data_IF_781573546089
#
_entry.id   IF_781573546089
#
_cell.length_a   1.000
_cell.length_b   1.000
_cell.length_c   1.000
_cell.angle_alpha   90.00
_cell.angle_beta   90.00
_cell.angle_gamma   90.00
#
_symmetry.space_group_name_H-M   'P 1'
#
loop_
_entity.id
_entity.type
_entity.pdbx_description
1 polymer ?
#
# COMPACT_ATOMS: atom_id res chain seq x y z
N UNK A 1 -4.53 12.39 5.07
CA UNK A 1 -4.23 13.32 3.83
C UNK A 1 -5.23 14.75 4.22
N UNK A 2 -6.29 15.13 4.57
CA UNK A 2 -7.20 15.90 4.45
C UNK A 2 -6.64 17.55 3.88
N UNK A 3 -5.46 17.32 5.17
CA UNK A 3 -4.79 18.83 4.94
C UNK A 3 -4.16 19.31 4.24
N UNK A 4 -3.61 18.13 3.19
CA UNK A 4 -2.62 18.34 1.92
C UNK A 4 -3.58 17.64 0.99
N UNK A 5 -4.65 17.45 0.46
CA UNK A 5 -5.44 17.32 -0.27
C UNK A 5 -5.03 17.72 -1.77
N UNK A 6 -4.78 19.22 -2.00
CA UNK A 6 -4.34 19.59 -3.37
C UNK A 6 -2.84 19.72 -3.44
N UNK A 7 -2.44 19.00 -2.86
CA UNK A 7 -0.88 19.31 -2.77
C UNK A 7 0.11 17.30 -2.72
N UNK A 8 -1.02 16.90 -3.04
CA UNK A 8 -0.48 14.97 -3.11
C UNK A 8 -1.04 14.38 -4.07
N UNK A 9 -0.47 14.25 -5.12
CA UNK A 9 -1.08 13.31 -6.63
C UNK A 9 -0.42 12.03 -6.60
N UNK A 10 0.30 11.85 -5.86
CA UNK A 10 1.08 10.66 -5.82
C UNK A 10 1.47 9.72 -4.38
N UNK A 11 0.94 8.77 -4.30
CA UNK A 11 1.31 7.87 -3.05
C UNK A 11 2.07 6.72 -3.10
N UNK A 12 2.81 6.24 -2.53
CA UNK A 12 3.90 5.18 -2.24
C UNK A 12 3.10 4.51 -1.30
N UNK A 13 2.29 3.03 -2.13
CA UNK A 13 2.14 2.03 -1.23
C UNK A 13 2.56 0.96 -0.34
N UNK A 14 3.42 0.98 0.92
CA UNK A 14 4.10 -0.26 1.70
C UNK A 14 3.42 -0.35 2.58
N UNK A 15 3.54 -1.55 2.92
CA UNK A 15 3.32 -2.33 4.27
C UNK A 15 4.45 -3.18 4.95
N UNK A 16 4.20 -3.44 6.25
CA UNK A 16 4.95 -4.03 6.95
C UNK A 16 4.22 -4.56 7.93
N UNK A 17 5.05 -5.58 8.08
CA UNK A 17 4.41 -6.63 9.54
C UNK A 17 5.67 -6.81 10.67
N UNK A 18 5.35 -7.67 11.67
CA UNK A 18 6.09 -7.44 12.69
C UNK A 18 6.11 -9.33 12.96
N UNK A 19 7.83 -9.46 13.39
CA UNK A 19 7.95 -10.59 13.76
C UNK A 19 8.77 -10.59 14.63
N UNK A 20 7.95 -10.54 16.23
CA UNK A 20 8.26 -10.24 17.42
C UNK A 20 8.37 -8.95 17.57
N UNK A 21 9.53 -8.46 17.75
CA UNK A 21 9.91 -6.86 18.12
C UNK A 21 11.17 -6.40 16.58
N UNK A 22 10.61 -7.08 15.36
CA UNK A 22 11.78 -6.90 14.52
C UNK A 22 10.61 -6.53 13.20
N UNK A 23 10.71 -5.12 12.56
CA UNK A 23 9.85 -4.57 11.46
C UNK A 23 10.70 -5.55 9.89
N UNK A 24 9.38 -5.96 9.44
CA UNK A 24 10.03 -6.64 8.15
C UNK A 24 8.97 -6.17 7.08
N UNK A 25 9.56 -5.94 5.69
CA UNK A 25 8.62 -6.01 5.22
C UNK A 25 7.55 -6.80 4.44
N UNK A 26 6.38 -6.23 4.35
CA UNK A 26 5.15 -7.78 3.58
C UNK A 26 4.73 -6.92 2.22
N UNK A 27 3.73 -7.79 1.74
CA UNK A 27 3.46 -7.53 0.21
C UNK A 27 2.02 -6.40 0.78
N UNK A 28 1.51 -5.48 0.13
CA UNK A 28 0.47 -4.57 -0.10
C UNK A 28 -1.01 -5.33 1.03
N UNK A 29 -1.38 -5.02 1.77
CA UNK A 29 -2.50 -6.24 2.48
C UNK A 29 -2.02 -7.34 3.72
N UNK A 30 -0.37 -7.80 2.96
CA UNK A 30 0.00 -8.85 4.14
C UNK A 30 0.48 -8.36 5.32
N UNK A 31 0.43 -6.86 5.72
CA UNK A 31 1.00 -6.47 6.94
C UNK A 31 0.13 -5.55 7.54
N UNK A 32 0.62 -5.17 8.63
CA UNK A 32 -0.30 -4.55 9.90
C UNK A 32 -1.17 -3.15 9.84
N UNK A 33 -0.91 -2.83 8.14
CA UNK A 33 -1.77 -1.37 7.97
C UNK A 33 -3.55 -1.39 7.99
N UNK A 34 -3.86 -0.87 8.41
CA UNK A 34 -5.17 -0.40 7.63
C UNK A 34 -6.05 -0.18 6.52
N UNK A 35 -5.58 -0.55 5.14
CA UNK A 35 -6.03 -0.35 4.04
C UNK A 35 -7.16 0.16 3.62
N UNK A 36 -8.45 -0.44 3.82
CA UNK A 36 -9.60 -0.02 3.72
C UNK A 36 -9.93 1.64 4.11
N UNK A 37 -9.25 2.57 5.30
CA UNK A 37 -9.65 3.84 5.34
C UNK A 37 -8.41 4.48 5.06
N UNK A 38 -7.30 3.64 4.38
CA UNK A 38 -6.34 4.65 3.59
C UNK A 38 -6.83 4.94 2.15
N UNK A 39 -7.52 3.74 1.71
CA UNK A 39 -7.45 3.75 0.37
C UNK A 39 -9.26 4.49 -0.39
N UNK A 40 -10.00 4.49 1.04
CA UNK A 40 -10.91 5.41 1.00
C UNK A 40 -10.78 7.17 1.38
N UNK A 41 -9.42 7.31 1.79
CA UNK A 41 -8.93 8.50 2.25
C UNK A 41 -8.01 9.15 0.70
N UNK A 42 -7.75 8.40 0.26
CA UNK A 42 -6.84 8.58 -1.21
C UNK A 42 -7.78 9.07 -1.96
N UNK A 43 -8.75 7.86 -2.11
CA UNK A 43 -10.24 8.69 -3.20
C UNK A 43 -10.56 9.86 -2.84
N UNK A 44 -10.83 10.24 -1.82
CA UNK A 44 -11.57 11.60 -1.32
C UNK A 44 -10.53 12.65 -1.58
N UNK A 45 -9.24 12.23 -1.47
CA UNK A 45 -7.85 13.19 -1.89
C UNK A 45 -7.73 13.43 -3.43
N UNK A 46 -8.58 12.49 -4.05
CA UNK A 46 -8.03 12.74 -5.34
C UNK A 46 -6.58 12.28 -5.83
N UNK A 47 -6.05 11.38 -5.03
CA UNK A 47 -4.85 11.07 -5.41
C UNK A 47 -5.03 10.13 -6.92
N UNK A 48 -3.87 10.56 -7.64
CA UNK A 48 -4.04 10.56 -9.40
C UNK A 48 -2.72 9.00 -9.60
N UNK A 49 -1.68 9.21 -8.73
CA UNK A 49 -0.84 7.63 -8.99
C UNK A 49 -0.48 6.79 -7.84
N UNK A 50 -0.82 5.77 -7.75
CA UNK A 50 -0.44 4.80 -6.71
C UNK A 50 0.70 3.82 -7.21
N UNK A 51 1.72 3.42 -6.25
CA UNK A 51 2.74 3.52 -6.62
C UNK A 51 3.19 2.27 -5.46
N UNK A 52 3.17 0.77 -5.68
CA UNK A 52 3.83 -0.35 -4.61
C UNK A 52 4.58 -0.18 -5.08
N UNK A 53 5.42 0.35 -3.60
CA UNK A 53 6.81 0.06 -3.42
C UNK A 53 7.09 -0.50 -2.22
N UNK A 54 8.43 -1.92 -2.28
CA UNK A 54 8.84 -2.72 -1.57
C UNK A 54 10.03 -2.77 -1.43
N UNK A 55 10.87 -2.25 -0.55
CA UNK A 55 12.80 -2.33 -0.59
C UNK A 55 13.21 -3.51 -1.01
N UNK A 56 12.55 -4.29 0.09
CA UNK A 56 12.73 -5.87 0.35
C UNK A 56 11.76 -6.92 0.36
N UNK A 57 11.69 -7.60 -1.13
CA UNK A 57 10.90 -8.77 -1.14
C UNK A 57 10.80 -10.18 -0.43
N UNK A 58 10.49 -11.02 0.32
CA UNK A 58 10.37 -11.97 1.01
C UNK A 58 10.74 -13.61 -0.06
N UNK A 59 10.40 -12.93 -1.39
CA UNK A 59 10.53 -13.57 -2.27
C UNK A 59 10.89 -13.55 -3.71
N UNK A 60 10.67 -13.72 -4.61
CA UNK A 60 10.52 -13.10 -6.24
C UNK A 60 9.38 -11.54 -6.38
N UNK A 61 10.03 -10.22 -6.90
CA UNK A 61 9.66 -9.63 -6.84
C UNK A 61 8.39 -9.13 -7.57
N UNK A 62 8.32 -10.17 -8.77
CA UNK A 62 7.25 -10.22 -9.67
C UNK A 62 5.92 -10.68 -9.05
N UNK A 63 6.15 -11.55 -8.09
CA UNK A 63 5.43 -12.67 -7.11
C UNK A 63 4.77 -11.43 -5.87
N UNK A 64 5.73 -10.85 -5.22
CA UNK A 64 5.38 -9.81 -4.36
C UNK A 64 4.07 -9.02 -5.10
N UNK A 65 4.82 -8.28 -6.04
CA UNK A 65 4.46 -7.09 -6.74
C UNK A 65 2.79 -7.54 -7.22
N UNK A 66 2.99 -8.39 -7.69
CA UNK A 66 1.56 -9.22 -8.31
C UNK A 66 0.23 -9.89 -6.76
N UNK A 67 1.39 -9.91 -5.95
CA UNK A 67 0.20 -9.89 -4.70
C UNK A 67 -0.43 -8.70 -4.22
N UNK A 68 0.59 -7.89 -3.98
CA UNK A 68 0.14 -6.25 -3.82
C UNK A 68 -1.14 -5.90 -4.27
N UNK A 69 -0.87 -5.95 -6.15
CA UNK A 69 -1.69 -5.64 -7.16
C UNK A 69 -2.96 -6.11 -6.75
N UNK A 70 -3.11 -7.43 -6.64
CA UNK A 70 -4.73 -8.48 -6.16
C UNK A 70 -5.05 -8.01 -5.28
N UNK A 71 -4.18 -7.57 -4.07
CA UNK A 71 -4.91 -7.45 -2.93
C UNK A 71 -5.19 -6.20 -2.81
N UNK A 72 -5.03 -4.86 -3.09
CA UNK A 72 -5.34 -3.76 -3.69
C UNK A 72 -6.71 -3.67 -4.44
N UNK A 73 -6.52 -4.29 -5.43
CA UNK A 73 -7.64 -4.45 -6.34
C UNK A 73 -8.97 -5.20 -5.52
N UNK A 74 -9.03 -6.49 -4.82
CA UNK A 74 -9.53 -6.89 -4.05
C UNK A 74 -10.34 -5.86 -2.68
N UNK A 75 -9.66 -5.03 -2.26
CA UNK A 75 -9.58 -4.04 -2.05
C UNK A 75 -10.69 -2.40 -2.35
N UNK A 76 -10.92 -2.64 -3.53
CA UNK A 76 -11.71 -1.48 -4.58
C UNK A 76 -10.48 -0.67 -5.17
N UNK A 77 -9.31 -0.61 -5.23
CA UNK A 77 -8.46 0.11 -6.16
C UNK A 77 -8.72 0.28 -7.55
N UNK A 78 -9.14 0.38 -8.65
CA UNK A 78 -9.76 0.25 -9.85
C UNK A 78 -8.54 0.51 -10.98
#
# INVERSE_FOLDING_TARGET
>A
MDKFRDRMHIVHLKDLSMDGAKQCFAEVGEGNLEWEPILATCKRAQIEWYLIEQDTCPGDPFDSLGLSLRNLRAMGLD
#
